data_IF_523219002231
#
_entry.id   IF_523219002231
#
_cell.length_a   1.000
_cell.length_b   1.000
_cell.length_c   1.000
_cell.angle_alpha   90.00
_cell.angle_beta   90.00
_cell.angle_gamma   90.00
#
_symmetry.space_group_name_H-M   'P 1'
#
loop_
_entity.id
_entity.type
_entity.pdbx_description
1 polymer ?
#
# COMPACT_ATOMS: atom_id res chain seq x y z
N UNK A 1 7.21 12.05 -13.63
CA UNK A 1 6.00 11.49 -13.81
C UNK A 1 5.69 13.23 -14.60
N UNK A 2 5.73 12.95 -15.84
CA UNK A 2 5.98 14.39 -16.33
C UNK A 2 4.65 14.43 -17.53
N UNK A 3 4.11 13.42 -17.96
CA UNK A 3 2.67 13.75 -18.70
C UNK A 3 1.59 13.08 -17.93
N UNK A 4 1.51 12.78 -16.80
CA UNK A 4 0.40 12.06 -15.92
C UNK A 4 -0.27 12.97 -15.09
N UNK A 5 -1.65 13.62 -15.58
CA UNK A 5 -2.62 14.40 -14.22
C UNK A 5 -3.27 13.59 -12.89
N UNK A 6 -2.96 12.02 -13.43
CA UNK A 6 -3.48 11.28 -11.60
C UNK A 6 -2.43 10.26 -11.63
N UNK A 7 -1.85 9.71 -10.45
CA UNK A 7 -1.00 9.14 -10.11
C UNK A 7 -1.85 7.95 -8.72
N UNK A 8 -1.39 6.69 -9.31
CA UNK A 8 -2.02 5.68 -8.52
C UNK A 8 -1.10 4.87 -7.80
N UNK A 9 -0.64 4.54 -6.43
CA UNK A 9 0.55 3.86 -6.15
C UNK A 9 -0.19 2.51 -5.16
N UNK A 10 -0.29 1.40 -6.06
CA UNK A 10 -0.73 0.23 -5.87
C UNK A 10 0.46 -0.61 -5.25
N UNK A 11 1.80 -0.08 -4.92
CA UNK A 11 2.90 -0.63 -4.52
C UNK A 11 2.89 -1.33 -3.14
N UNK A 12 3.69 -2.40 -2.65
CA UNK A 12 3.72 -3.44 -1.48
C UNK A 12 3.36 -4.81 -1.45
N UNK A 13 4.39 -5.10 -0.43
CA UNK A 13 4.30 -6.29 -0.35
C UNK A 13 3.80 -6.84 0.96
N UNK A 14 3.38 -7.84 0.79
CA UNK A 14 2.50 -8.95 1.93
C UNK A 14 2.89 -10.14 2.29
N UNK A 15 4.35 -10.66 1.90
CA UNK A 15 5.02 -11.67 1.56
C UNK A 15 6.34 -12.08 2.27
N UNK A 16 6.91 -10.92 2.12
CA UNK A 16 8.48 -10.87 3.09
C UNK A 16 8.35 -9.60 3.88
N UNK A 17 9.02 -9.95 5.47
CA UNK A 17 9.15 -8.65 6.21
C UNK A 17 10.31 -8.02 5.63
N UNK A 18 11.43 -8.59 5.33
CA UNK A 18 12.43 -8.13 4.89
C UNK A 18 12.68 -6.94 3.58
N UNK A 19 11.96 -7.03 2.93
CA UNK A 19 11.60 -6.34 1.64
C UNK A 19 10.32 -5.95 1.65
N UNK A 20 9.46 -5.69 2.54
CA UNK A 20 8.33 -4.92 3.24
C UNK A 20 9.00 -3.83 3.52
N UNK A 21 9.72 -3.14 3.96
CA UNK A 21 10.49 -2.25 4.29
C UNK A 21 10.46 -0.98 3.10
N UNK A 22 11.45 -1.56 1.76
CA UNK A 22 11.59 -1.21 0.85
C UNK A 22 10.42 -1.12 -0.41
N UNK A 23 9.74 -1.86 -0.12
CA UNK A 23 8.31 -1.96 -1.30
C UNK A 23 7.12 -0.96 -0.25
N UNK A 24 6.91 -0.67 0.67
CA UNK A 24 5.88 -0.36 1.97
C UNK A 24 6.35 1.32 2.02
N UNK A 25 7.75 1.37 2.37
CA UNK A 25 8.26 3.10 2.91
C UNK A 25 8.84 3.36 1.64
N UNK A 26 9.76 2.93 0.91
CA UNK A 26 11.26 3.83 0.16
C UNK A 26 10.64 4.34 -0.77
N UNK A 27 9.77 3.20 -1.36
CA UNK A 27 9.00 3.56 -3.12
C UNK A 27 7.88 3.99 -2.59
N UNK A 28 7.03 4.36 -2.19
CA UNK A 28 5.87 5.27 -2.11
C UNK A 28 6.51 6.65 -1.49
N UNK A 29 7.69 6.85 -0.95
CA UNK A 29 8.34 7.99 -0.31
C UNK A 29 9.09 8.43 -1.65
N UNK A 30 9.24 7.86 -2.64
CA UNK A 30 10.62 8.24 -3.54
C UNK A 30 9.20 8.62 -4.68
N UNK A 31 7.51 8.09 -5.12
CA UNK A 31 6.87 8.60 -5.48
C UNK A 31 6.32 9.90 -5.41
N UNK A 32 6.10 9.91 -4.00
CA UNK A 32 5.48 11.05 -3.39
C UNK A 32 6.33 12.40 -3.47
N UNK A 33 7.51 12.02 -3.48
CA UNK A 33 8.22 12.93 -3.82
C UNK A 33 8.51 13.55 -5.38
N UNK A 34 8.56 12.18 -6.14
CA UNK A 34 8.75 12.48 -7.99
C UNK A 34 7.15 12.99 -8.02
N UNK A 35 5.85 12.89 -7.44
CA UNK A 35 4.78 13.40 -7.51
C UNK A 35 4.78 15.04 -6.57
N UNK A 36 5.46 15.67 -6.00
CA UNK A 36 5.67 17.07 -5.40
C UNK A 36 6.61 17.29 -5.82
N UNK A 37 7.31 17.18 -7.02
CA UNK A 37 8.06 18.11 -7.97
C UNK A 37 7.13 18.32 -9.42
N UNK A 38 6.17 17.25 -9.41
CA UNK A 38 5.47 17.33 -11.12
C UNK A 38 4.14 18.52 -10.93
N UNK A 39 4.78 19.78 -11.84
CA UNK A 39 3.21 20.73 -11.46
C UNK A 39 2.09 19.69 -12.28
N UNK A 40 2.37 18.50 -13.02
CA UNK A 40 1.35 18.54 -13.44
C UNK A 40 0.24 17.44 -13.09
N UNK A 41 0.25 16.47 -11.87
CA UNK A 41 -0.13 15.61 -11.20
C UNK A 41 -1.11 16.55 -10.03
N UNK A 42 -2.12 16.61 -10.40
CA UNK A 42 -3.07 17.17 -9.64
C UNK A 42 -3.81 15.85 -9.22
N UNK A 43 -4.25 14.82 -9.13
CA UNK A 43 -4.16 13.24 -8.09
C UNK A 43 -3.18 12.30 -7.67
N UNK A 44 -3.02 12.50 -6.50
CA UNK A 44 -2.16 11.49 -6.15
C UNK A 44 -3.52 10.36 -5.51
N UNK A 45 -2.92 9.31 -5.53
CA UNK A 45 -4.16 8.12 -4.62
C UNK A 45 -2.72 7.22 -3.86
N UNK A 46 -2.80 7.08 -2.40
CA UNK A 46 -2.02 6.09 -2.38
C UNK A 46 -3.02 4.44 -1.62
N UNK A 47 -2.47 3.28 -2.19
CA UNK A 47 -3.41 2.44 -1.11
C UNK A 47 -2.23 1.67 -0.01
N UNK A 48 -3.05 1.70 1.41
CA UNK A 48 -2.22 1.45 2.22
C UNK A 48 -3.32 -0.05 2.64
N UNK A 49 -3.37 -0.06 4.36
CA UNK A 49 -3.99 -1.24 4.74
C UNK A 49 -4.74 -0.67 5.59
N UNK A 50 -6.27 -1.30 5.60
CA UNK A 50 -7.50 -1.22 6.85
C UNK A 50 -6.96 -1.31 8.39
N UNK A 51 -5.79 -2.32 8.73
CA UNK A 51 -5.22 -3.19 9.76
C UNK A 51 -3.96 -2.12 10.32
N UNK A 52 -3.72 -1.46 9.34
CA UNK A 52 -2.87 -0.67 9.89
C UNK A 52 -2.72 0.20 11.47
N UNK A 53 -3.86 0.60 11.73
CA UNK A 53 -4.06 1.77 12.88
C UNK A 53 -4.55 0.62 14.41
N UNK A 54 -4.54 -0.77 13.66
CA UNK A 54 -4.32 -2.19 15.30
C UNK A 54 -3.57 -1.88 16.15
N UNK A 55 -3.53 -2.05 17.62
CA UNK A 55 -2.32 -1.71 18.47
C UNK A 55 -1.72 -3.13 18.46
N UNK A 56 -2.06 -4.32 18.00
CA UNK A 56 -1.19 -5.44 17.50
C UNK A 56 -1.19 -5.76 16.29
N UNK A 57 -0.69 -4.75 15.51
CA UNK A 57 -1.04 -4.85 13.79
C UNK A 57 0.57 -5.61 12.95
N UNK A 58 0.76 -6.86 12.46
CA UNK A 58 1.46 -6.92 12.29
C UNK A 58 2.84 -5.75 11.33
N UNK A 59 4.17 -6.86 11.18
CA UNK A 59 5.08 -5.78 10.67
C UNK A 59 4.72 -4.92 9.72
N UNK A 60 3.87 -5.63 8.91
CA UNK A 60 3.46 -5.20 7.36
C UNK A 60 2.45 -4.43 7.11
N UNK A 61 1.68 -4.49 8.18
CA UNK A 61 0.78 -3.63 8.11
C UNK A 61 1.39 -2.14 9.48
N UNK A 62 2.14 -2.55 9.99
CA UNK A 62 2.94 -1.39 10.50
C UNK A 62 3.66 -0.64 9.47
N UNK A 63 4.60 -1.26 8.60
CA UNK A 63 5.60 -0.66 7.42
C UNK A 63 4.51 0.13 6.85
N UNK A 64 3.74 -0.62 6.10
CA UNK A 64 2.26 0.29 5.38
C UNK A 64 2.01 1.89 6.33
N UNK A 65 1.42 1.70 7.55
CA UNK A 65 1.09 3.10 8.57
C UNK A 65 2.48 3.82 8.29
N UNK A 66 3.77 3.21 8.53
CA UNK A 66 5.22 4.62 8.37
C UNK A 66 4.92 5.23 6.77
N UNK A 67 5.02 4.45 5.78
CA UNK A 67 4.47 4.60 4.34
C UNK A 67 4.43 5.78 4.39
N UNK A 68 2.66 5.58 4.57
CA UNK A 68 1.53 6.36 4.70
C UNK A 68 1.63 7.44 5.45
N UNK A 69 2.32 7.72 7.04
CA UNK A 69 2.49 8.99 7.62
C UNK A 69 3.62 10.14 6.46
N UNK A 70 4.86 9.13 6.07
CA UNK A 70 5.93 9.82 4.96
C UNK A 70 5.30 10.33 4.19
N UNK A 71 4.58 9.67 3.05
CA UNK A 71 3.87 10.35 1.88
C UNK A 71 2.74 11.27 2.08
N UNK A 72 2.18 11.53 3.49
CA UNK A 72 0.84 12.00 3.65
C UNK A 72 1.83 13.79 4.53
N UNK A 73 2.92 13.44 4.94
CA UNK A 73 3.90 14.42 5.46
C UNK A 73 4.57 15.03 3.62
N UNK A 74 4.88 13.99 2.61
CA UNK A 74 5.34 14.75 1.78
C UNK A 74 4.62 15.60 0.71
N UNK A 75 3.01 14.81 0.58
CA UNK A 75 2.04 15.53 -0.56
C UNK A 75 0.85 15.56 0.76
N UNK A 76 0.22 16.63 0.90
CA UNK A 76 -0.63 16.41 2.00
C UNK A 76 -2.21 16.47 1.58
N UNK A 77 -2.10 16.71 0.13
CA UNK A 77 -3.62 16.85 -0.80
C UNK A 77 -3.77 14.85 -0.77
N UNK A 78 -2.69 14.29 -0.80
CA UNK A 78 -2.85 12.57 -1.17
C UNK A 78 -4.09 12.15 -0.63
N UNK A 79 -4.94 11.58 -1.55
CA UNK A 79 -6.01 10.35 -1.38
C UNK A 79 -5.12 9.19 -1.18
N UNK A 80 -5.52 8.83 0.46
CA UNK A 80 -5.60 7.44 1.34
C UNK A 80 -6.56 6.46 0.91
N UNK A 81 -6.15 5.23 0.07
CA UNK A 81 -7.27 4.28 0.20
C UNK A 81 -6.85 2.96 1.05
N UNK A 82 -7.56 2.94 1.84
CA UNK A 82 -7.27 1.62 3.01
C UNK A 82 -8.17 0.51 3.55
N UNK A 83 -7.83 -0.52 1.90
CA UNK A 83 -8.86 -1.58 2.34
C UNK A 83 -9.02 -2.53 2.89
N UNK A 84 -10.00 -3.28 3.21
CA UNK A 84 -9.59 -4.79 3.81
C UNK A 84 -9.39 -5.59 2.78
N UNK A 85 -9.16 -6.52 3.27
CA UNK A 85 -8.87 -8.15 2.44
C UNK A 85 -9.49 -8.25 1.13
N UNK A 86 -9.09 -7.86 0.41
CA UNK A 86 -9.59 -8.11 -1.37
C UNK A 86 -9.62 -9.34 -1.99
N UNK A 87 -10.76 -9.90 -1.97
CA UNK A 87 -11.24 -10.87 -2.28
C UNK A 87 -11.90 -11.19 -4.08
N UNK A 88 -11.22 -11.59 -4.81
CA UNK A 88 -11.29 -11.64 -6.11
C UNK A 88 -10.79 -12.13 -7.22
N UNK A 89 -10.94 -12.97 -8.19
CA UNK A 89 -10.09 -13.64 -9.24
C UNK A 89 -9.02 -12.75 -9.72
N UNK A 90 -7.65 -13.24 -9.94
CA UNK A 90 -6.94 -13.68 -8.92
C UNK A 90 -6.68 -13.31 -7.74
N UNK A 91 -6.60 -13.53 -6.45
CA UNK A 91 -6.70 -13.33 -5.02
C UNK A 91 -5.69 -14.02 -4.73
N UNK A 92 -4.83 -13.34 -2.95
CA UNK A 92 -3.99 -14.67 -2.54
C UNK A 92 -4.77 -14.95 -1.60
N UNK A 93 -5.85 -14.55 -1.09
CA UNK A 93 -6.02 -14.86 0.33
C UNK A 93 -7.34 -16.38 -0.16
N UNK A 94 -8.68 -16.19 -1.36
CA UNK A 94 -9.75 -17.31 -1.87
C UNK A 94 -8.86 -18.10 -2.06
N UNK A 95 -7.20 -18.24 -2.95
CA UNK A 95 -6.75 -19.36 -3.44
C UNK A 95 -6.30 -19.55 -2.11
N UNK A 96 -5.94 -19.06 -0.91
CA UNK A 96 -5.12 -19.81 0.29
C UNK A 96 -5.72 -20.55 1.01
N UNK A 97 -7.12 -19.84 1.23
CA UNK A 97 -8.59 -20.40 1.78
C UNK A 97 -8.71 -21.79 0.84
N UNK A 98 -8.75 -21.88 -0.11
CA UNK A 98 -9.30 -23.15 -1.43
C UNK A 98 -8.17 -24.10 -0.88
N UNK A 99 -6.84 -23.65 -0.80
CA UNK A 99 -5.88 -24.40 -0.40
C UNK A 99 -5.61 -25.34 0.53
N UNK A 100 -6.25 -24.51 1.60
CA UNK A 100 -5.95 -25.13 2.83
C UNK A 100 -7.72 -26.04 3.39
N UNK A 101 -8.75 -25.78 2.72
CA UNK A 101 -9.64 -25.98 3.06
C UNK A 101 -9.85 -27.87 3.06
N UNK A 102 -9.30 -28.45 2.61
CA UNK A 102 -8.93 -30.12 2.44
C UNK A 102 -8.50 -30.15 3.52
N UNK A 103 -7.98 -29.74 4.55
CA UNK A 103 -7.41 -29.49 5.84
C UNK A 103 -7.93 -29.09 6.69
N UNK A 104 -9.22 -28.35 6.91
CA UNK A 104 -9.93 -28.00 7.98
C UNK A 104 -10.98 -28.92 8.16
N UNK A 105 -11.34 -29.24 9.22
CA UNK A 105 -12.19 -29.95 10.17
C UNK A 105 -13.26 -30.22 9.14
#
# INVERSE_FOLDING_TARGET
MEYSDTVVSCLGNQSYPFTAKRSNIDAPTLIARAVSQSPHVKNFVHISCMSQNQKNADIISQTKRVGEKIVRQICPDVVVVRPSSLIGRPDHFAVYVMRIRPFLP
#
